data_IF_105445883249
#
_entry.id   IF_105445883249
#
_cell.length_a   1.000
_cell.length_b   1.000
_cell.length_c   1.000
_cell.angle_alpha   90.00
_cell.angle_beta   90.00
_cell.angle_gamma   90.00
#
_symmetry.space_group_name_H-M   'P 1'
#
loop_
_entity.id
_entity.type
_entity.pdbx_description
1 polymer ?
#
# COMPACT_ATOMS: atom_id res chain seq x y z
N UNK A 1 -23.49 21.07 -56.87
CA UNK A 1 -23.98 20.88 -55.72
C UNK A 1 -23.26 19.00 -55.35
N UNK A 2 -23.23 17.88 -56.07
CA UNK A 2 -23.02 16.59 -55.64
C UNK A 2 -21.35 16.82 -54.65
N UNK A 3 -20.35 17.67 -54.85
CA UNK A 3 -19.49 17.76 -54.77
C UNK A 3 -19.13 18.56 -53.33
N UNK A 4 -20.33 19.23 -52.86
CA UNK A 4 -20.59 19.92 -51.61
C UNK A 4 -21.15 18.76 -50.47
N UNK A 5 -21.72 17.92 -50.90
CA UNK A 5 -22.15 17.09 -50.04
C UNK A 5 -21.15 16.09 -49.28
N UNK A 6 -20.33 15.39 -50.86
CA UNK A 6 -18.97 15.13 -50.73
C UNK A 6 -18.14 15.31 -49.39
N UNK A 7 -17.39 16.57 -49.73
CA UNK A 7 -16.79 17.17 -48.91
C UNK A 7 -17.40 17.32 -47.29
N UNK A 8 -18.19 17.67 -47.27
CA UNK A 8 -19.57 17.45 -46.21
C UNK A 8 -19.14 16.41 -45.03
N UNK A 9 -19.40 15.25 -45.47
CA UNK A 9 -19.12 13.80 -45.36
C UNK A 9 -17.80 12.79 -44.94
N UNK A 10 -16.95 13.23 -46.20
CA UNK A 10 -15.45 13.34 -45.85
C UNK A 10 -15.02 14.51 -44.43
N UNK A 11 -15.47 15.40 -44.52
CA UNK A 11 -15.38 16.18 -43.16
C UNK A 11 -15.93 15.40 -41.98
N UNK A 12 -17.13 15.30 -41.85
CA UNK A 12 -17.52 14.33 -41.03
C UNK A 12 -16.90 12.72 -40.71
N UNK A 13 -16.29 12.19 -41.76
CA UNK A 13 -15.91 10.76 -41.19
C UNK A 13 -14.12 11.16 -40.87
N UNK A 14 -13.53 12.69 -41.39
CA UNK A 14 -12.20 12.86 -40.33
C UNK A 14 -12.55 13.18 -39.15
N UNK A 15 -14.03 14.02 -38.54
CA UNK A 15 -14.07 14.42 -37.06
C UNK A 15 -14.30 13.22 -36.36
N UNK A 16 -15.23 12.36 -36.84
CA UNK A 16 -15.38 10.80 -35.75
C UNK A 16 -13.71 10.63 -35.60
N UNK A 17 -13.23 10.24 -37.27
CA UNK A 17 -11.87 9.40 -36.70
C UNK A 17 -11.03 10.15 -35.48
N UNK A 18 -10.76 11.33 -35.34
CA UNK A 18 -10.10 11.97 -34.72
C UNK A 18 -11.16 12.04 -33.39
N UNK A 19 -12.13 12.22 -33.20
CA UNK A 19 -13.02 11.80 -31.76
C UNK A 19 -12.70 10.06 -31.12
N UNK A 20 -12.65 9.85 -32.15
CA UNK A 20 -12.55 8.20 -31.72
C UNK A 20 -10.85 7.92 -31.10
N UNK A 21 -10.01 8.73 -31.93
CA UNK A 21 -8.67 8.32 -31.74
C UNK A 21 -8.37 9.10 -30.45
N UNK A 22 -8.61 10.64 -29.81
CA UNK A 22 -8.60 11.23 -28.86
C UNK A 22 -9.19 10.55 -27.77
N UNK A 23 -10.47 9.29 -27.68
CA UNK A 23 -10.99 8.72 -26.72
C UNK A 23 -10.13 7.47 -26.51
N UNK A 24 -9.34 7.22 -27.66
CA UNK A 24 -8.79 5.86 -27.26
C UNK A 24 -7.14 6.34 -26.39
N UNK A 25 -6.99 7.33 -27.05
CA UNK A 25 -5.79 8.08 -26.27
C UNK A 25 -6.25 8.24 -24.61
N UNK A 26 -7.57 8.83 -24.55
CA UNK A 26 -7.46 9.24 -23.17
C UNK A 26 -7.55 7.96 -22.40
N UNK A 27 -8.58 6.99 -23.04
CA UNK A 27 -8.44 5.51 -22.23
C UNK A 27 -7.04 4.92 -21.74
N UNK A 28 -5.82 4.76 -23.01
CA UNK A 28 -5.11 4.64 -22.99
C UNK A 28 -4.44 5.19 -21.98
N UNK A 29 -4.34 6.69 -21.73
CA UNK A 29 -3.47 7.44 -20.74
C UNK A 29 -3.74 6.80 -19.40
N UNK A 30 -5.26 6.52 -19.27
CA UNK A 30 -5.75 6.74 -18.22
C UNK A 30 -5.68 5.04 -17.50
N UNK A 31 -5.36 4.04 -18.72
CA UNK A 31 -4.58 2.53 -18.15
C UNK A 31 -3.28 2.76 -17.68
N UNK A 32 -2.86 3.65 -18.42
CA UNK A 32 -0.93 3.72 -18.08
C UNK A 32 -1.03 4.21 -16.33
N UNK A 33 -1.69 5.44 -16.09
CA UNK A 33 -1.47 6.40 -15.16
C UNK A 33 -2.10 5.06 -13.99
N UNK A 34 -3.20 4.20 -14.16
CA UNK A 34 -3.85 2.87 -12.99
C UNK A 34 -2.40 1.97 -13.08
N UNK A 35 -1.95 1.61 -13.87
CA UNK A 35 -1.05 0.67 -14.06
C UNK A 35 0.28 1.13 -13.76
N UNK A 36 0.89 2.68 -13.98
CA UNK A 36 1.86 2.88 -13.40
C UNK A 36 1.40 3.41 -11.42
N UNK A 37 0.42 3.58 -10.82
CA UNK A 37 -0.07 3.73 -9.69
C UNK A 37 0.29 2.57 -9.25
N UNK A 38 -0.90 1.27 -9.67
CA UNK A 38 -0.43 -0.24 -8.91
C UNK A 38 0.63 -0.58 -9.19
N UNK A 39 1.91 -0.28 -10.24
CA UNK A 39 3.41 -0.59 -9.77
C UNK A 39 3.81 0.22 -8.74
N UNK A 40 3.67 1.20 -8.37
CA UNK A 40 4.19 2.04 -7.53
C UNK A 40 3.73 1.31 -5.78
N UNK A 41 2.68 1.09 -5.44
CA UNK A 41 2.41 0.55 -4.81
C UNK A 41 2.75 -0.97 -4.43
N UNK A 42 2.99 -1.75 -5.47
CA UNK A 42 3.50 -2.92 -5.26
C UNK A 42 5.50 -2.95 -5.07
N UNK A 43 5.71 -1.54 -4.93
CA UNK A 43 7.02 -1.68 -4.73
C UNK A 43 7.79 -1.68 -3.55
N UNK A 44 8.51 -2.72 -3.25
CA UNK A 44 9.58 -3.20 -1.99
C UNK A 44 9.99 -1.60 -1.09
N UNK A 45 9.73 -1.55 0.02
CA UNK A 45 9.67 -0.55 0.98
C UNK A 45 11.52 -0.39 0.99
N UNK A 46 11.85 0.79 1.53
CA UNK A 46 13.09 0.80 2.58
C UNK A 46 12.28 0.58 4.24
N UNK A 47 13.74 0.71 5.03
CA UNK A 47 12.98 0.71 6.20
C UNK A 47 12.29 1.54 7.16
N UNK A 48 13.03 2.89 6.62
CA UNK A 48 12.04 3.65 7.42
C UNK A 48 10.54 3.65 6.55
N UNK A 49 9.96 3.87 5.24
CA UNK A 49 8.94 3.69 4.73
C UNK A 49 8.06 2.96 5.40
N UNK A 50 8.67 1.36 5.35
CA UNK A 50 8.26 0.34 6.02
C UNK A 50 7.64 0.92 7.61
N UNK A 51 8.43 1.43 8.24
CA UNK A 51 7.88 1.33 9.49
C UNK A 51 7.61 2.67 9.67
N UNK A 52 7.20 3.96 8.81
CA UNK A 52 6.20 4.52 9.01
C UNK A 52 4.82 4.12 8.58
N UNK A 53 4.31 3.48 7.57
CA UNK A 53 3.26 2.43 6.99
C UNK A 53 3.11 1.39 8.20
N UNK A 54 3.77 0.48 9.00
CA UNK A 54 3.28 0.52 10.34
C UNK A 54 2.84 1.06 11.89
N UNK A 55 3.71 2.40 11.30
CA UNK A 55 2.68 3.75 12.86
C UNK A 55 1.64 3.90 12.33
N UNK A 56 1.51 4.72 11.01
CA UNK A 56 -0.16 4.82 10.07
C UNK A 56 -0.96 3.51 10.31
N UNK A 57 -1.14 2.50 10.61
CA UNK A 57 -1.91 1.27 10.98
C UNK A 57 -2.18 0.89 12.49
N UNK A 58 -0.74 1.19 13.32
CA UNK A 58 -1.09 1.01 14.66
C UNK A 58 -1.82 2.24 15.43
N UNK A 59 -1.99 3.81 14.83
CA UNK A 59 -2.49 4.83 14.51
C UNK A 59 -4.21 4.55 14.30
N UNK A 60 -4.31 3.74 13.20
CA UNK A 60 -5.66 3.68 12.70
C UNK A 60 -6.38 2.40 13.23
N UNK A 61 -5.42 1.52 14.08
CA UNK A 61 -6.34 0.55 15.17
C UNK A 61 -7.29 0.89 16.06
N UNK A 62 -8.51 0.44 15.66
CA UNK A 62 -9.59 0.49 17.02
C UNK A 62 -9.85 -0.80 17.66
N UNK A 63 -9.65 -0.11 19.17
CA UNK A 63 -9.92 -0.99 19.86
C UNK A 63 -10.80 -2.15 20.03
N UNK A 64 -11.84 -2.82 19.26
CA UNK A 64 -12.32 -3.51 20.07
C UNK A 64 -13.10 -3.97 21.52
N UNK A 65 -13.99 -3.37 22.12
CA UNK A 65 -14.18 -3.51 23.56
C UNK A 65 -15.58 -4.21 23.97
N UNK A 66 -16.21 -4.32 22.74
CA UNK A 66 -17.76 -4.86 22.84
C UNK A 66 -17.29 -6.91 22.54
N UNK A 67 -17.32 -7.11 24.07
CA UNK A 67 -16.91 -8.61 24.13
C UNK A 67 -17.92 -9.36 22.93
N UNK A 68 -18.87 -9.25 22.04
CA UNK A 68 -20.14 -9.82 21.78
C UNK A 68 -19.05 -10.05 20.40
N UNK A 69 -18.45 -9.13 19.77
CA UNK A 69 -17.84 -8.93 18.72
C UNK A 69 -16.53 -9.44 18.97
N UNK A 70 -16.06 -9.56 19.98
CA UNK A 70 -14.37 -10.30 20.36
C UNK A 70 -14.38 -11.85 19.87
N UNK A 71 -13.07 -12.59 19.61
CA UNK A 71 -12.93 -14.11 19.57
C UNK A 71 -13.75 -14.88 21.01
N UNK A 72 -14.60 -15.68 20.85
CA UNK A 72 -14.85 -16.21 22.13
C UNK A 72 -14.21 -17.28 22.34
N UNK A 73 -13.96 -17.62 23.62
CA UNK A 73 -13.16 -18.51 24.19
C UNK A 73 -12.31 -18.44 25.53
N UNK A 74 -11.94 -19.58 26.50
CA UNK A 74 -10.57 -19.34 27.25
C UNK A 74 -9.55 -18.91 27.17
N UNK A 75 -9.13 -18.03 26.76
CA UNK A 75 -7.62 -17.06 25.95
C UNK A 75 -6.40 -18.20 26.93
N UNK A 76 -6.98 -18.36 28.35
CA UNK A 76 -5.77 -18.81 29.39
C UNK A 76 -5.77 -19.83 29.27
N UNK A 77 -6.20 -21.22 28.84
CA UNK A 77 -5.78 -22.56 28.84
C UNK A 77 -5.67 -23.15 27.26
N UNK A 78 -5.19 -22.87 26.44
CA UNK A 78 -4.54 -23.43 25.10
C UNK A 78 -4.36 -25.00 25.17
N UNK A 79 -4.88 -26.15 24.59
CA UNK A 79 -4.09 -27.43 24.63
C UNK A 79 -3.07 -27.43 23.57
N UNK A 80 -1.90 -28.08 24.25
CA UNK A 80 -0.67 -28.25 23.97
C UNK A 80 0.24 -26.80 23.56
N UNK A 81 -0.50 -25.39 24.21
CA UNK A 81 0.60 -24.71 24.00
C UNK A 81 1.03 -24.02 25.09
N UNK A 82 2.07 -23.27 25.31
CA UNK A 82 2.77 -22.70 26.56
C UNK A 82 1.85 -20.78 26.79
N UNK A 83 1.30 -20.63 28.04
CA UNK A 83 0.76 -19.81 28.27
C UNK A 83 1.43 -18.83 29.31
N UNK A 84 1.73 -17.93 29.07
CA UNK A 84 2.66 -16.32 30.07
C UNK A 84 1.72 -16.45 30.99
N UNK A 85 2.08 -16.83 32.66
CA UNK A 85 1.04 -16.44 33.70
C UNK A 85 1.34 -15.18 34.01
N UNK A 86 2.11 -14.83 33.71
CA UNK A 86 3.55 -13.39 33.98
C UNK A 86 3.52 -12.40 33.32
N UNK A 87 3.55 -11.44 33.35
CA UNK A 87 3.22 -10.01 32.45
C UNK A 87 4.36 -9.12 33.22
N UNK A 88 5.28 -9.04 33.19
CA UNK A 88 6.66 -8.46 33.97
C UNK A 88 7.02 -7.18 33.05
N UNK A 89 7.26 -6.28 33.74
CA UNK A 89 7.95 -4.75 32.93
C UNK A 89 9.11 -5.36 32.23
N UNK A 90 9.68 -4.94 30.88
CA UNK A 90 10.75 -4.78 30.51
C UNK A 90 11.73 -3.44 31.14
N UNK A 91 12.19 -3.31 32.19
CA UNK A 91 13.01 -2.79 32.24
C UNK A 91 13.90 -1.90 31.63
N UNK A 92 14.87 -2.51 30.81
CA UNK A 92 16.00 -2.19 29.96
C UNK A 92 15.76 -2.07 28.19
N UNK A 93 14.36 -2.13 28.27
CA UNK A 93 13.88 -2.11 26.73
C UNK A 93 14.34 -1.28 26.17
N UNK A 94 13.99 0.53 26.43
CA UNK A 94 14.70 1.44 25.89
C UNK A 94 15.93 1.91 25.85
N UNK A 95 17.00 1.19 26.77
CA UNK A 95 18.44 1.09 26.29
C UNK A 95 18.40 0.52 25.38
N UNK A 96 17.74 -1.24 25.32
CA UNK A 96 18.06 -2.13 24.26
C UNK A 96 17.43 -1.59 23.03
N UNK A 97 16.79 -0.83 22.94
CA UNK A 97 15.96 -0.53 21.41
C UNK A 97 17.07 0.43 21.07
N UNK A 98 17.12 1.42 21.92
CA UNK A 98 18.35 2.65 21.42
C UNK A 98 19.61 2.29 21.00
N UNK A 99 20.06 0.46 21.37
CA UNK A 99 21.66 0.10 20.99
C UNK A 99 20.69 -0.63 19.72
N UNK A 100 19.89 -1.40 19.55
CA UNK A 100 19.69 -2.00 18.02
C UNK A 100 19.45 -0.71 16.67
N UNK A 101 19.05 0.60 17.49
CA UNK A 101 19.21 1.63 16.45
C UNK A 101 19.97 2.52 16.05
N UNK A 102 21.09 2.28 16.76
CA UNK A 102 22.54 2.74 17.06
C UNK A 102 22.99 1.74 15.58
N UNK A 103 23.12 0.55 15.81
CA UNK A 103 23.55 -0.93 15.07
C UNK A 103 23.12 -0.75 13.51
N UNK A 104 21.64 -0.75 13.24
CA UNK A 104 20.68 -0.42 12.30
C UNK A 104 21.23 0.80 11.40
N UNK A 105 21.78 1.84 11.80
CA UNK A 105 21.88 2.83 11.48
C UNK A 105 23.67 3.11 11.05
N UNK A 106 24.27 2.53 11.24
CA UNK A 106 25.50 2.14 11.22
C UNK A 106 25.48 1.51 9.59
N UNK A 107 24.50 0.29 9.46
CA UNK A 107 24.76 -0.38 8.28
C UNK A 107 23.62 0.41 7.41
N UNK A 108 23.77 0.96 6.15
CA UNK A 108 23.27 1.86 5.02
C UNK A 108 22.48 0.76 4.41
N UNK A 109 23.07 -0.31 4.09
CA UNK A 109 22.42 -1.14 3.27
C UNK A 109 21.03 -1.83 3.66
N UNK A 110 20.90 -2.16 4.82
CA UNK A 110 19.75 -2.59 5.54
C UNK A 110 18.46 -1.77 5.78
N UNK A 111 19.04 -0.12 5.93
CA UNK A 111 18.09 0.51 6.17
C UNK A 111 17.74 1.22 4.52
N UNK A 112 18.54 1.54 4.18
CA UNK A 112 17.89 2.28 2.85
C UNK A 112 17.96 1.43 1.52
N UNK A 113 18.20 0.16 1.61
CA UNK A 113 18.00 -0.54 0.22
C UNK A 113 16.22 -1.49 0.58
N UNK A 114 15.57 -0.73 -0.63
CA UNK A 114 14.33 -1.46 -0.75
C UNK A 114 14.11 -3.05 -0.44
N UNK A 115 13.45 -3.27 0.89
CA UNK A 115 13.79 -5.33 0.99
C UNK A 115 12.35 -5.21 1.62
N UNK A 116 11.45 -3.89 1.97
CA UNK A 116 10.12 -4.49 2.87
C UNK A 116 9.28 -4.56 2.38
N UNK A 117 7.64 -5.28 2.30
CA UNK A 117 6.60 -5.39 1.75
C UNK A 117 6.04 -4.13 1.53
N UNK A 118 5.29 -4.31 0.18
CA UNK A 118 4.59 -2.87 0.13
C UNK A 118 3.49 -2.77 0.94
N UNK A 119 2.91 -1.32 0.72
CA UNK A 119 1.58 -1.01 1.76
C UNK A 119 0.39 -1.80 0.92
N UNK A 120 -0.14 -2.70 1.21
CA UNK A 120 -1.25 -3.23 1.04
C UNK A 120 -2.98 -2.11 0.74
#
# INVERSE_FOLDING_TARGET
MADVEELRRLLGEEKRRREEAESRALDEQRRREVAEELATASQLQALPQYLDACHSLDLAIQVVTDRSLTTQGDTTNPTGRIFPRRIIPWDDFSTKQEEVWNDLSIGNLFSSVPAFPSQH
#
